data_IF_898487518279
#
_entry.id   IF_898487518279
#
_cell.length_a   1.000
_cell.length_b   1.000
_cell.length_c   1.000
_cell.angle_alpha   90.00
_cell.angle_beta   90.00
_cell.angle_gamma   90.00
#
_symmetry.space_group_name_H-M   'P 1'
#
loop_
_entity.id
_entity.type
_entity.pdbx_description
1 polymer ?
#
# COMPACT_ATOMS: atom_id res chain seq x y z
N UNK A 1 42.35 11.95 -37.19
CA UNK A 1 42.45 10.72 -36.61
C UNK A 1 41.09 10.03 -35.79
N UNK A 2 41.16 8.77 -35.77
CA UNK A 2 39.92 7.73 -35.49
C UNK A 2 39.17 7.32 -36.87
N UNK A 3 39.79 6.65 -37.66
CA UNK A 3 39.55 5.21 -37.87
C UNK A 3 38.50 4.18 -37.48
N UNK A 4 37.37 3.78 -37.70
CA UNK A 4 36.49 2.09 -37.65
C UNK A 4 35.17 2.29 -38.08
N UNK A 5 34.91 0.97 -38.45
CA UNK A 5 35.30 -0.03 -38.90
C UNK A 5 34.22 -0.98 -39.69
N UNK A 6 34.37 -1.21 -41.26
CA UNK A 6 33.63 -1.89 -41.82
C UNK A 6 33.13 -3.19 -41.84
N UNK A 7 32.45 -3.72 -42.31
CA UNK A 7 32.23 -5.65 -42.64
C UNK A 7 31.70 -6.61 -41.77
N UNK A 8 30.44 -6.62 -42.38
CA UNK A 8 29.08 -8.11 -42.36
C UNK A 8 30.45 -9.42 -41.55
N UNK A 9 29.46 -10.35 -41.22
CA UNK A 9 28.97 -11.46 -41.98
C UNK A 9 28.11 -12.19 -41.23
N UNK A 10 27.32 -13.08 -41.17
CA UNK A 10 26.77 -14.47 -40.15
C UNK A 10 27.25 -15.76 -40.47
N UNK A 11 27.36 -16.47 -39.55
CA UNK A 11 26.77 -17.71 -39.93
C UNK A 11 26.25 -18.86 -38.90
N UNK A 12 25.65 -19.38 -38.51
CA UNK A 12 25.03 -20.67 -37.79
C UNK A 12 25.75 -21.79 -38.15
N UNK A 13 26.37 -22.75 -37.07
CA UNK A 13 26.41 -24.01 -36.93
C UNK A 13 26.14 -25.15 -36.01
N UNK A 14 25.09 -25.72 -35.83
CA UNK A 14 24.92 -27.18 -35.06
C UNK A 14 25.48 -27.38 -35.21
N UNK A 15 26.85 -28.70 -34.60
CA UNK A 15 27.65 -29.63 -34.97
C UNK A 15 27.17 -30.78 -33.70
N UNK A 16 26.51 -32.31 -34.24
CA UNK A 16 26.38 -33.24 -33.45
C UNK A 16 27.07 -34.40 -33.78
N UNK A 17 27.70 -34.90 -32.83
CA UNK A 17 28.54 -36.04 -33.08
C UNK A 17 29.52 -36.50 -31.46
N UNK A 18 29.16 -37.67 -31.43
CA UNK A 18 29.94 -39.01 -30.73
C UNK A 18 29.34 -40.04 -30.26
N UNK A 19 28.90 -40.70 -31.04
CA UNK A 19 29.83 -42.26 -31.17
C UNK A 19 29.34 -43.36 -30.16
N UNK A 20 28.88 -44.62 -31.06
CA UNK A 20 28.50 -45.84 -29.86
C UNK A 20 29.80 -45.86 -29.47
N UNK A 21 29.74 -46.61 -27.79
CA UNK A 21 30.21 -47.37 -27.12
C UNK A 21 29.20 -48.64 -26.53
N UNK A 22 29.72 -49.53 -27.62
CA UNK A 22 29.15 -50.96 -27.04
C UNK A 22 29.58 -51.62 -25.88
N UNK A 23 29.19 -51.29 -24.58
CA UNK A 23 29.87 -52.12 -23.30
C UNK A 23 28.63 -53.29 -23.16
N UNK A 24 29.35 -54.41 -23.21
CA UNK A 24 28.34 -55.57 -22.45
C UNK A 24 28.96 -55.44 -21.11
N UNK A 25 27.95 -55.04 -20.37
CA UNK A 25 28.27 -55.30 -19.43
C UNK A 25 27.05 -56.74 -18.26
N UNK A 26 27.48 -57.55 -18.10
CA UNK A 26 26.26 -58.33 -17.56
C UNK A 26 26.15 -57.96 -16.24
N UNK A 27 24.74 -57.71 -15.88
CA UNK A 27 24.10 -57.34 -14.79
C UNK A 27 23.13 -57.91 -13.80
N UNK A 28 23.41 -59.04 -12.78
CA UNK A 28 22.74 -59.51 -12.67
C UNK A 28 21.39 -59.32 -12.27
N UNK A 29 20.53 -60.30 -12.50
CA UNK A 29 18.69 -60.33 -12.45
C UNK A 29 18.56 -59.64 -11.01
N UNK A 30 17.49 -58.46 -11.69
CA UNK A 30 17.02 -57.49 -9.63
C UNK A 30 15.79 -58.10 -9.57
N UNK A 31 16.12 -59.27 -8.71
CA UNK A 31 15.00 -59.67 -7.39
C UNK A 31 13.96 -58.49 -7.13
N UNK A 32 12.71 -58.50 -7.83
CA UNK A 32 11.82 -57.48 -7.19
C UNK A 32 11.71 -57.00 -5.84
N UNK A 33 12.42 -55.59 -5.85
CA UNK A 33 11.83 -55.29 -4.50
C UNK A 33 10.44 -55.35 -4.13
N UNK A 34 9.99 -55.29 -2.95
CA UNK A 34 8.39 -54.65 -2.75
C UNK A 34 8.60 -53.22 -3.15
N UNK A 35 7.82 -52.20 -3.40
CA UNK A 35 7.48 -50.71 -3.47
C UNK A 35 6.98 -51.06 -2.57
N UNK A 36 7.48 -49.69 -1.50
CA UNK A 36 6.89 -49.11 -0.07
C UNK A 36 5.55 -48.49 -0.60
N UNK A 37 4.82 -48.51 -0.19
CA UNK A 37 3.17 -47.48 -0.38
C UNK A 37 3.85 -46.36 -0.07
N UNK A 38 3.96 -45.12 -0.45
CA UNK A 38 3.89 -43.58 -0.48
C UNK A 38 2.84 -43.56 1.22
N UNK A 39 3.29 -42.55 1.99
CA UNK A 39 2.74 -42.27 2.83
C UNK A 39 1.95 -41.09 2.48
N UNK A 40 1.07 -40.59 2.82
CA UNK A 40 -0.48 -39.61 2.42
C UNK A 40 0.70 -38.58 3.32
N UNK A 41 1.23 -37.67 3.26
CA UNK A 41 1.87 -36.13 3.89
C UNK A 41 0.93 -35.67 4.40
N UNK A 42 0.09 -35.30 5.14
CA UNK A 42 -1.10 -34.58 5.77
C UNK A 42 -0.66 -32.97 5.17
N UNK A 43 -1.43 -32.84 4.60
CA UNK A 43 -1.48 -31.01 4.05
C UNK A 43 -1.84 -30.31 5.08
N UNK A 44 -0.42 -29.15 5.43
CA UNK A 44 -0.74 -28.05 6.56
C UNK A 44 -2.15 -27.21 6.41
N UNK A 45 -2.54 -27.62 7.55
CA UNK A 45 -3.96 -26.19 7.57
C UNK A 45 -4.03 -24.72 7.62
N UNK A 46 -4.48 -24.33 6.54
CA UNK A 46 -4.93 -23.07 6.41
C UNK A 46 -4.37 -22.25 7.73
N UNK A 47 -3.63 -21.26 7.69
CA UNK A 47 -3.13 -20.16 8.40
C UNK A 47 -4.47 -19.14 8.74
N UNK A 48 -5.65 -18.90 9.76
CA UNK A 48 -6.87 -17.96 9.45
C UNK A 48 -5.80 -16.77 9.22
N UNK A 49 -6.65 -15.91 8.28
CA UNK A 49 -6.66 -14.76 7.96
C UNK A 49 -6.62 -13.22 9.37
N UNK A 50 -5.93 -12.61 9.14
CA UNK A 50 -5.91 -11.52 10.37
C UNK A 50 -6.84 -10.63 10.23
N UNK A 51 -7.92 -10.72 11.34
CA UNK A 51 -8.91 -10.13 11.99
C UNK A 51 -8.43 -8.55 11.24
N UNK A 52 -9.57 -7.70 10.45
CA UNK A 52 -9.22 -6.41 10.18
C UNK A 52 -9.28 -5.85 11.59
N UNK A 53 -8.74 -4.89 11.42
CA UNK A 53 -8.37 -3.84 12.72
C UNK A 53 -9.51 -2.95 12.50
N UNK A 54 -10.86 -2.62 13.83
CA UNK A 54 -11.60 -1.51 13.34
C UNK A 54 -11.20 -0.19 13.46
N UNK A 55 -11.92 0.71 12.00
CA UNK A 55 -11.76 1.39 11.93
C UNK A 55 -11.87 2.92 13.13
N UNK A 56 -11.09 4.01 13.17
CA UNK A 56 -11.75 5.15 14.36
C UNK A 56 -12.64 5.45 14.07
N UNK A 57 -13.44 5.17 15.30
CA UNK A 57 -14.54 6.13 15.18
C UNK A 57 -14.39 7.72 14.78
N UNK A 58 -15.29 8.69 13.85
CA UNK A 58 -14.82 9.68 13.39
C UNK A 58 -15.53 10.80 14.68
N UNK A 59 -14.99 11.70 14.91
CA UNK A 59 -14.87 12.20 16.23
C UNK A 59 -15.24 13.82 15.84
N UNK A 60 -15.31 14.82 16.58
CA UNK A 60 -15.30 16.33 16.19
C UNK A 60 -14.07 16.81 16.77
N UNK A 61 -13.53 17.62 16.29
CA UNK A 61 -12.70 18.54 16.48
C UNK A 61 -12.47 19.51 17.48
N UNK A 62 -11.66 19.77 18.47
CA UNK A 62 -12.07 20.41 19.59
C UNK A 62 -10.73 21.27 19.34
N UNK A 63 -9.95 22.45 19.53
CA UNK A 63 -8.77 23.32 19.52
C UNK A 63 -8.25 22.94 20.77
N UNK A 64 -6.86 22.87 20.91
CA UNK A 64 -6.15 23.03 21.39
C UNK A 64 -6.52 24.17 22.53
N UNK A 65 -6.51 24.89 22.60
CA UNK A 65 -6.93 26.14 23.01
C UNK A 65 -8.00 26.09 23.89
N UNK A 66 -9.19 25.13 23.62
CA UNK A 66 -10.67 25.43 23.48
C UNK A 66 -11.00 26.54 22.82
N UNK A 67 -12.58 26.55 23.41
CA UNK A 67 -12.97 27.68 22.40
C UNK A 67 -13.58 27.48 21.21
N UNK A 68 -12.97 26.47 20.17
CA UNK A 68 -13.72 26.21 19.21
C UNK A 68 -13.80 24.83 19.02
N UNK A 69 -15.11 24.10 18.89
CA UNK A 69 -15.13 22.74 18.08
C UNK A 69 -16.02 23.04 16.92
N UNK A 70 -15.62 22.17 15.93
CA UNK A 70 -15.52 21.50 14.54
C UNK A 70 -16.48 20.92 15.06
N UNK A 71 -17.73 20.68 14.02
CA UNK A 71 -18.57 19.47 14.36
C UNK A 71 -18.99 18.38 12.85
N UNK A 72 -18.26 19.37 12.02
CA UNK A 72 -18.67 19.10 10.54
C UNK A 72 -17.30 19.76 9.92
N UNK A 73 -16.38 18.66 8.87
CA UNK A 73 -16.31 17.64 9.02
C UNK A 73 -15.73 17.05 9.95
N UNK A 74 -15.93 15.86 10.36
CA UNK A 74 -14.95 14.99 11.41
C UNK A 74 -13.96 14.27 11.03
N UNK A 75 -13.00 14.16 12.10
CA UNK A 75 -11.73 14.25 12.07
C UNK A 75 -11.20 12.92 11.10
N UNK A 76 -10.24 13.02 9.95
CA UNK A 76 -9.98 12.04 9.56
C UNK A 76 -10.83 11.32 8.02
N UNK A 77 -11.86 12.58 7.74
CA UNK A 77 -12.88 12.77 6.84
C UNK A 77 -12.16 13.19 5.52
N UNK A 78 -12.89 12.69 4.46
CA UNK A 78 -12.07 13.10 3.25
C UNK A 78 -12.58 14.06 2.43
N UNK A 79 -12.35 15.14 2.58
CA UNK A 79 -13.51 16.46 1.82
C UNK A 79 -13.24 16.72 0.59
N UNK A 80 -14.04 17.24 0.06
CA UNK A 80 -14.08 17.69 -1.45
C UNK A 80 -15.20 19.21 -1.58
N UNK A 81 -14.38 19.99 -2.69
CA UNK A 81 -15.31 21.18 -3.00
C UNK A 81 -16.16 20.94 -3.62
N UNK A 82 -17.24 21.71 -3.53
CA UNK A 82 -17.70 22.84 -1.84
C UNK A 82 -17.84 22.27 -0.91
N UNK A 83 -16.73 22.32 -0.11
CA UNK A 83 -16.68 22.28 1.74
C UNK A 83 -17.61 23.42 2.61
N UNK A 84 -18.37 22.67 3.36
CA UNK A 84 -19.00 23.30 4.49
C UNK A 84 -18.23 22.57 5.56
N UNK A 85 -17.77 24.07 6.48
CA UNK A 85 -17.13 23.74 8.31
C UNK A 85 -18.02 23.85 9.17
N UNK A 86 -18.63 23.42 9.78
CA UNK A 86 -19.93 23.73 10.89
C UNK A 86 -19.72 23.54 12.30
N UNK A 87 -19.62 24.15 13.37
CA UNK A 87 -19.37 23.92 14.99
C UNK A 87 -19.95 25.26 15.60
N UNK A 88 -19.12 24.79 16.47
CA UNK A 88 -19.57 25.90 17.49
C UNK A 88 -18.17 26.82 18.57
N UNK A 89 -18.52 27.95 18.29
CA UNK A 89 -16.98 29.04 18.92
C UNK A 89 -17.38 30.12 20.00
N UNK A 90 -16.44 29.71 20.73
CA UNK A 90 -16.64 30.87 21.56
C UNK A 90 -15.24 31.81 21.50
N UNK A 91 -15.31 32.46 21.45
CA UNK A 91 -14.07 33.43 20.90
C UNK A 91 -13.84 35.10 21.47
N UNK A 92 -12.73 35.70 21.35
CA UNK A 92 -13.16 36.75 21.80
C UNK A 92 -14.12 37.98 20.67
N UNK A 93 -14.84 38.86 21.04
CA UNK A 93 -16.03 39.44 19.79
C UNK A 93 -16.40 38.55 19.11
N UNK A 94 -16.68 37.55 19.25
CA UNK A 94 -17.36 36.41 18.32
C UNK A 94 -16.71 36.43 16.64
N UNK A 95 -15.06 37.33 17.02
CA UNK A 95 -14.51 37.05 15.89
C UNK A 95 -13.78 35.91 15.75
N UNK A 96 -13.88 35.38 14.56
CA UNK A 96 -13.22 34.16 14.06
C UNK A 96 -12.66 34.07 12.65
N UNK A 97 -10.78 34.77 12.64
CA UNK A 97 -10.53 34.40 11.33
C UNK A 97 -9.80 32.77 11.24
N UNK A 98 -9.82 32.25 10.34
CA UNK A 98 -9.93 31.29 10.08
C UNK A 98 -9.02 30.69 8.98
N UNK A 99 -8.34 29.70 8.11
CA UNK A 99 -7.42 28.82 7.53
C UNK A 99 -7.48 27.40 7.87
N UNK A 100 -7.66 26.81 6.30
CA UNK A 100 -8.18 25.49 6.15
C UNK A 100 -6.86 25.11 5.20
N UNK A 101 -6.10 23.90 5.49
CA UNK A 101 -4.39 24.03 5.33
C UNK A 101 -5.02 22.52 4.56
N UNK A 102 -3.99 22.01 3.69
CA UNK A 102 -3.56 20.35 3.01
C UNK A 102 -3.09 19.69 4.16
N UNK A 103 -2.70 18.40 3.85
CA UNK A 103 -1.24 17.68 4.77
C UNK A 103 0.05 18.06 4.57
N UNK A 104 -0.02 19.38 3.82
CA UNK A 104 1.27 19.43 3.12
C UNK A 104 1.59 20.73 3.73
N UNK A 105 0.41 21.36 4.28
CA UNK A 105 0.59 22.95 4.98
C UNK A 105 0.42 23.79 4.40
N UNK A 106 -0.03 23.48 2.95
CA UNK A 106 -0.52 24.67 1.88
C UNK A 106 -2.16 25.06 2.29
N UNK A 107 -2.37 26.37 2.46
CA UNK A 107 -3.17 27.23 2.79
C UNK A 107 -4.56 26.87 0.94
N UNK A 108 -5.44 26.08 1.44
CA UNK A 108 -6.35 25.97 0.55
C UNK A 108 -7.54 26.96 0.37
N UNK A 109 -7.79 27.61 1.60
CA UNK A 109 -8.93 28.50 1.99
C UNK A 109 -8.55 29.38 3.07
N UNK A 110 -9.32 30.93 3.42
CA UNK A 110 -8.90 31.38 4.14
C UNK A 110 -9.93 32.61 4.36
N UNK A 111 -10.34 32.92 5.28
CA UNK A 111 -11.34 33.90 5.78
C UNK A 111 -11.81 34.79 6.83
N UNK A 112 -12.76 35.34 7.20
CA UNK A 112 -13.68 35.38 8.49
C UNK A 112 -14.84 35.41 8.60
N UNK A 113 -15.10 35.00 10.14
CA UNK A 113 -16.90 34.74 10.14
C UNK A 113 -16.67 35.50 11.71
N UNK A 114 -18.15 35.44 12.08
CA UNK A 114 -18.50 35.29 13.51
C UNK A 114 -19.53 34.60 13.61
N UNK A 115 -18.97 33.71 15.56
CA UNK A 115 -19.86 33.34 15.82
C UNK A 115 -21.42 34.09 16.79
N UNK A 116 -21.98 32.74 16.81
CA UNK A 116 -23.30 33.70 17.51
C UNK A 116 -23.08 34.54 19.21
N UNK A 117 -21.97 34.24 19.49
CA UNK A 117 -21.90 34.93 20.79
C UNK A 117 -19.98 34.87 21.04
N UNK A 118 -20.20 35.69 21.94
CA UNK A 118 -18.20 36.09 21.94
C UNK A 118 -18.07 36.26 23.19
N UNK A 119 -16.77 35.49 23.92
CA UNK A 119 -16.07 35.22 25.13
C UNK A 119 -15.80 36.46 25.99
N UNK A 120 -16.10 36.08 27.68
CA UNK A 120 -16.65 34.58 27.63
C UNK A 120 -17.99 34.38 27.92
N UNK A 121 -18.66 33.27 27.47
CA UNK A 121 -19.71 33.32 27.57
C UNK A 121 -20.41 32.49 28.78
#
# INVERSE_FOLDING_TARGET
MRTAALVTLAAALLGAGCVDNRIVVTTPTPTPVRSATPTSTASPSPTPSPTPTPSPVPTPLLSARGGILVKEPLANTHVRSPLTISGEASVFEAALIWQVTDTAGRVLASGFTTATAGAPA
#
